data_IF_106374408889
#
_entry.id   IF_106374408889
#
_cell.length_a   1.000
_cell.length_b   1.000
_cell.length_c   1.000
_cell.angle_alpha   90.00
_cell.angle_beta   90.00
_cell.angle_gamma   90.00
#
_symmetry.space_group_name_H-M   'P 1'
#
loop_
_entity.id
_entity.type
_entity.pdbx_description
1 polymer ?
#
# COMPACT_ATOMS: atom_id res chain seq x y z
N UNK A 1 33.82 14.58 -13.39
CA UNK A 1 34.12 13.27 -12.18
C UNK A 1 35.18 13.41 -11.54
N UNK A 2 34.56 13.60 -10.15
CA UNK A 2 35.21 13.98 -9.12
C UNK A 2 36.09 13.67 -8.31
N UNK A 3 37.25 13.66 -7.03
CA UNK A 3 37.91 12.35 -6.34
C UNK A 3 37.19 11.85 -5.46
N UNK A 4 35.87 12.48 -5.26
CA UNK A 4 34.80 12.29 -4.34
C UNK A 4 33.59 11.13 -5.34
N UNK A 5 33.70 11.32 -6.38
CA UNK A 5 32.71 10.26 -7.19
C UNK A 5 33.19 8.72 -7.49
N UNK A 6 34.90 9.24 -7.59
CA UNK A 6 35.70 7.95 -7.62
C UNK A 6 36.20 7.08 -5.99
N UNK A 7 35.57 7.79 -5.01
CA UNK A 7 35.28 7.09 -3.78
C UNK A 7 34.15 6.50 -3.42
N UNK A 8 33.24 6.31 -4.12
CA UNK A 8 32.12 5.80 -4.26
C UNK A 8 31.83 4.22 -4.86
N UNK A 9 33.26 4.48 -5.92
CA UNK A 9 33.61 3.01 -6.52
C UNK A 9 34.92 2.18 -5.73
N UNK A 10 35.35 3.04 -5.07
CA UNK A 10 36.64 2.42 -4.54
C UNK A 10 36.48 2.11 -2.63
N UNK A 11 35.79 1.35 -2.81
CA UNK A 11 35.23 0.61 -1.29
C UNK A 11 36.61 -0.48 -0.76
N UNK A 12 37.20 -0.27 -0.07
CA UNK A 12 37.82 -1.50 -0.31
C UNK A 12 37.61 -2.51 0.74
N UNK A 13 36.36 -2.40 1.45
CA UNK A 13 35.44 -3.52 2.16
C UNK A 13 34.56 -3.79 1.06
N UNK A 14 34.41 -4.14 -0.16
CA UNK A 14 34.02 -4.57 -1.11
C UNK A 14 34.27 -6.53 -0.25
N UNK A 15 32.85 -6.53 0.26
CA UNK A 15 32.54 -8.22 0.58
C UNK A 15 31.96 -8.58 -0.20
N UNK A 16 31.65 -9.40 -0.61
CA UNK A 16 31.02 -10.19 -1.91
C UNK A 16 30.13 -10.37 -2.02
N UNK A 17 29.05 -10.14 -1.35
CA UNK A 17 28.37 -10.26 -0.72
C UNK A 17 26.84 -9.52 -0.78
N UNK A 18 27.07 -8.04 -1.34
CA UNK A 18 26.81 -6.73 -1.56
C UNK A 18 26.53 -6.61 -2.80
N UNK A 19 25.50 -7.18 -4.33
CA UNK A 19 25.57 -7.10 -4.80
C UNK A 19 25.15 -5.32 -5.25
N UNK A 20 26.46 -4.38 -6.00
CA UNK A 20 26.37 -3.22 -5.97
C UNK A 20 24.48 -3.10 -7.46
N UNK A 21 24.17 -2.52 -7.16
CA UNK A 21 22.97 -2.31 -7.89
C UNK A 21 23.42 -2.25 -9.51
N UNK A 22 22.41 -2.84 -10.13
CA UNK A 22 22.95 -2.80 -11.79
C UNK A 22 22.03 -1.57 -12.60
N UNK A 23 23.23 -1.46 -13.40
CA UNK A 23 22.69 0.18 -14.36
C UNK A 23 21.64 0.38 -14.56
N UNK A 24 20.89 -0.96 -15.21
CA UNK A 24 19.88 -0.86 -15.90
C UNK A 24 18.43 -0.80 -15.28
N UNK A 25 18.45 -0.88 -14.06
CA UNK A 25 17.27 -0.74 -12.86
C UNK A 25 17.17 0.66 -12.70
N UNK A 26 16.02 1.02 -12.06
CA UNK A 26 16.03 2.13 -11.55
C UNK A 26 16.39 1.90 -9.93
N UNK A 27 16.96 2.70 -9.54
CA UNK A 27 17.23 2.48 -7.82
C UNK A 27 15.87 3.03 -6.93
N UNK A 28 15.64 2.26 -6.29
CA UNK A 28 14.92 2.88 -5.02
C UNK A 28 15.47 3.70 -3.87
N UNK A 29 14.98 3.91 -2.97
CA UNK A 29 15.08 4.67 -1.74
C UNK A 29 15.70 4.21 -1.26
N UNK A 30 15.63 2.54 -0.78
CA UNK A 30 16.18 2.02 0.01
C UNK A 30 17.85 1.25 -0.31
N UNK A 31 17.85 1.27 -1.70
CA UNK A 31 19.18 0.92 -2.14
C UNK A 31 19.72 2.42 -1.90
N UNK A 32 19.80 3.57 -2.02
CA UNK A 32 20.09 4.66 -1.79
C UNK A 32 20.39 4.68 -0.30
N UNK A 33 19.52 4.52 0.52
CA UNK A 33 19.68 4.85 2.10
C UNK A 33 21.24 3.31 2.29
N UNK A 34 20.90 2.14 2.06
CA UNK A 34 21.91 1.44 2.56
C UNK A 34 23.06 1.71 1.92
N UNK A 35 23.62 2.02 0.37
CA UNK A 35 24.53 3.18 -0.02
C UNK A 35 24.79 4.13 0.62
N UNK A 36 24.20 4.79 1.22
CA UNK A 36 24.29 6.01 1.84
C UNK A 36 25.07 5.24 3.09
N UNK A 37 24.49 4.56 3.97
CA UNK A 37 24.98 3.26 4.89
C UNK A 37 26.48 3.13 4.87
N UNK A 38 26.32 2.47 3.78
CA UNK A 38 27.49 2.04 3.09
C UNK A 38 29.23 3.05 2.93
N UNK A 39 28.84 4.36 2.73
CA UNK A 39 29.67 4.79 2.24
C UNK A 39 30.21 6.07 3.13
N UNK A 40 28.95 6.66 3.71
CA UNK A 40 28.72 7.52 4.78
C UNK A 40 27.58 8.08 5.20
N UNK A 41 27.05 7.83 6.12
CA UNK A 41 26.03 8.39 6.80
C UNK A 41 25.17 9.73 7.12
N UNK A 42 26.75 10.88 6.98
CA UNK A 42 26.73 12.43 6.53
C UNK A 42 25.91 12.43 5.56
N UNK A 43 25.85 11.57 4.39
CA UNK A 43 25.40 12.07 3.23
C UNK A 43 24.19 11.97 3.16
N UNK A 44 23.87 13.45 2.28
CA UNK A 44 21.93 13.35 2.23
C UNK A 44 21.94 12.61 1.23
N UNK A 45 20.50 11.51 1.26
CA UNK A 45 19.65 10.78 0.41
C UNK A 45 19.66 11.54 -0.98
N UNK A 46 19.32 13.14 -1.12
CA UNK A 46 19.46 13.73 -2.29
C UNK A 46 20.72 14.08 -3.07
N UNK A 47 21.81 14.27 -1.97
CA UNK A 47 23.06 14.17 -2.13
C UNK A 47 23.58 13.09 -3.14
N UNK A 48 23.27 12.28 -2.53
CA UNK A 48 23.87 10.58 -3.03
C UNK A 48 23.17 10.41 -4.39
N UNK A 49 21.86 10.82 -4.81
CA UNK A 49 20.93 10.40 -5.56
C UNK A 49 21.31 11.37 -6.88
N UNK A 50 21.83 12.66 -6.49
CA UNK A 50 22.16 13.62 -7.79
C UNK A 50 23.58 12.99 -8.48
N UNK A 51 24.17 12.39 -7.06
CA UNK A 51 25.74 11.74 -7.80
C UNK A 51 25.78 11.12 -8.44
N UNK A 52 24.82 9.48 -8.67
CA UNK A 52 24.37 8.57 -8.67
C UNK A 52 23.72 8.77 -10.31
N UNK A 53 22.65 9.87 -10.28
CA UNK A 53 22.32 9.99 -11.66
C UNK A 53 22.75 10.88 -12.69
N UNK A 54 24.15 11.67 -12.33
CA UNK A 54 25.24 12.25 -12.63
C UNK A 54 26.00 11.24 -13.25
N UNK A 55 25.90 9.80 -13.42
CA UNK A 55 26.77 8.58 -13.47
C UNK A 55 26.01 7.84 -14.36
N UNK A 56 24.81 8.53 -14.25
CA UNK A 56 23.82 7.50 -15.46
C UNK A 56 22.74 6.93 -14.82
N UNK A 57 22.61 6.29 -13.55
CA UNK A 57 21.59 5.77 -13.14
C UNK A 57 20.60 6.55 -13.05
N UNK A 58 19.32 5.62 -13.20
CA UNK A 58 18.16 6.23 -13.13
C UNK A 58 17.49 5.97 -11.68
N UNK A 59 16.93 6.86 -10.99
CA UNK A 59 16.34 7.09 -9.60
C UNK A 59 15.14 7.65 -9.01
N UNK A 60 14.87 6.76 -8.81
CA UNK A 60 13.13 6.81 -7.76
C UNK A 60 13.34 6.32 -6.32
N UNK A 61 12.24 7.47 -5.69
CA UNK A 61 11.40 8.49 -5.82
C UNK A 61 12.67 9.79 -6.77
N UNK A 62 11.41 11.12 -6.72
CA UNK A 62 12.63 12.07 -7.19
C UNK A 62 12.79 12.97 -6.22
N UNK A 63 13.59 14.03 -6.59
CA UNK A 63 14.38 15.31 -5.71
C UNK A 63 13.45 15.70 -4.93
N UNK A 64 12.66 16.04 -5.25
CA UNK A 64 11.67 16.89 -4.38
C UNK A 64 10.95 16.01 -3.28
N UNK A 65 11.03 14.45 -3.46
CA UNK A 65 10.70 13.83 -2.06
C UNK A 65 11.40 13.59 -1.33
N UNK A 66 13.10 12.66 -2.08
CA UNK A 66 14.49 12.64 -1.37
C UNK A 66 14.66 13.93 -0.40
N UNK A 67 14.40 14.80 -1.09
CA UNK A 67 15.24 16.40 -0.01
C UNK A 67 13.90 16.18 1.36
N UNK A 68 12.38 16.14 1.53
CA UNK A 68 11.69 15.93 1.87
C UNK A 68 11.81 14.95 2.82
N UNK A 69 12.22 13.87 2.82
CA UNK A 69 12.48 12.45 3.59
C UNK A 69 13.73 12.91 4.58
N UNK A 70 14.72 13.51 3.78
CA UNK A 70 16.18 14.04 4.56
C UNK A 70 15.59 14.97 5.52
N UNK A 71 14.70 15.71 5.10
CA UNK A 71 14.24 17.07 6.41
C UNK A 71 13.47 16.32 7.73
N UNK A 72 12.81 15.16 7.11
CA UNK A 72 12.15 14.51 8.04
C UNK A 72 13.14 13.03 8.91
N UNK A 73 14.02 13.59 8.95
CA UNK A 73 15.23 12.06 9.41
C UNK A 73 14.52 10.50 9.16
N UNK A 74 13.73 10.76 8.31
CA UNK A 74 12.59 9.21 8.00
C UNK A 74 13.64 8.60 7.18
N UNK A 75 14.19 7.16 7.64
CA UNK A 75 14.42 6.16 6.99
C UNK A 75 14.06 4.88 7.46
N UNK A 76 13.31 4.75 5.90
CA UNK A 76 12.33 3.54 6.53
C UNK A 76 13.72 2.00 6.55
N UNK A 77 12.97 1.13 7.22
CA UNK A 77 13.62 -0.46 7.20
C UNK A 77 13.23 -1.28 6.28
N UNK A 78 13.85 -1.59 5.82
CA UNK A 78 13.68 -2.26 4.84
C UNK A 78 12.33 -4.06 4.49
N UNK A 79 11.73 -4.27 6.37
CA UNK A 79 11.31 -4.91 6.88
C UNK A 79 9.91 -5.34 6.75
N UNK A 80 9.76 -3.65 6.69
CA UNK A 80 8.03 -3.34 6.88
C UNK A 80 7.40 -3.71 5.72
N UNK A 81 7.02 -5.04 5.51
CA UNK A 81 5.72 -5.14 4.49
C UNK A 81 4.72 -5.00 4.72
N UNK A 82 3.63 -4.25 3.97
CA UNK A 82 2.48 -3.95 3.81
C UNK A 82 1.41 -5.15 3.78
N UNK A 83 0.79 -5.84 4.64
CA UNK A 83 -0.30 -6.82 5.00
C UNK A 83 -1.62 -5.70 3.96
N UNK A 84 -2.59 -6.71 3.50
CA UNK A 84 -3.55 -6.13 2.53
C UNK A 84 -4.36 -5.51 3.16
N UNK A 85 -4.68 -5.75 4.64
CA UNK A 85 -5.82 -4.99 5.67
C UNK A 85 -5.37 -3.43 5.81
N UNK A 86 -3.78 -3.36 6.01
CA UNK A 86 -3.44 -2.20 6.25
C UNK A 86 -3.40 -1.70 4.90
N UNK A 87 -2.84 -1.79 3.76
CA UNK A 87 -3.13 -1.45 2.52
C UNK A 87 -4.19 -0.99 2.30
N UNK A 88 -5.68 -1.63 2.60
CA UNK A 88 -6.69 -0.94 2.14
C UNK A 88 -7.20 -0.32 3.35
N UNK A 89 -6.85 -0.12 4.79
CA UNK A 89 -7.22 0.65 5.65
C UNK A 89 -6.57 2.50 5.22
N UNK A 90 -5.58 1.85 4.85
CA UNK A 90 -4.51 3.28 4.26
C UNK A 90 -4.91 3.85 3.21
N UNK A 91 -5.55 3.13 1.61
CA UNK A 91 -6.49 3.65 0.91
C UNK A 91 -7.55 3.93 1.17
N UNK A 92 -8.48 3.83 2.11
CA UNK A 92 -9.78 4.10 2.82
C UNK A 92 -9.21 5.84 3.81
N UNK A 93 -8.45 5.66 4.01
CA UNK A 93 -7.62 6.66 5.00
C UNK A 93 -7.59 8.33 3.88
N UNK A 94 -7.05 7.88 2.76
CA UNK A 94 -6.36 8.29 1.58
C UNK A 94 -7.11 8.98 0.82
N UNK A 95 -8.33 8.52 1.02
CA UNK A 95 -9.60 8.53 -0.40
C UNK A 95 -8.92 7.84 -1.31
N UNK A 96 -8.04 6.96 -1.48
CA UNK A 96 -7.19 6.93 -2.62
C UNK A 96 -7.87 5.10 -2.88
N UNK A 97 -7.13 4.72 -4.39
CA UNK A 97 -7.10 3.21 -4.69
C UNK A 97 -6.48 2.32 -3.65
N UNK A 98 -6.20 1.13 -3.69
CA UNK A 98 -5.38 0.15 -3.09
C UNK A 98 -4.03 0.32 -4.35
N UNK A 99 -4.56 -0.12 -5.48
CA UNK A 99 -3.59 0.08 -6.39
C UNK A 99 -2.55 1.57 -6.48
N UNK A 100 -3.26 2.46 -6.27
CA UNK A 100 -2.68 3.85 -6.48
C UNK A 100 -1.28 4.29 -5.28
N UNK A 101 -2.11 2.79 -4.16
CA UNK A 101 -1.16 3.56 -2.68
C UNK A 101 -0.14 2.10 -2.69
N UNK A 102 -0.42 1.27 -3.28
CA UNK A 102 0.46 0.16 -3.42
C UNK A 102 1.58 0.64 -4.44
N UNK A 103 1.10 1.34 -5.90
CA UNK A 103 2.28 1.87 -6.55
C UNK A 103 3.15 2.96 -5.88
N UNK A 104 2.28 4.20 -5.16
CA UNK A 104 2.71 4.96 -4.56
C UNK A 104 3.84 3.85 -3.17
N UNK A 105 3.72 3.04 -2.55
CA UNK A 105 4.79 2.59 -1.58
C UNK A 105 5.77 1.84 -2.40
N UNK A 106 5.48 0.91 -3.60
CA UNK A 106 6.56 0.61 -5.01
C UNK A 106 7.78 1.16 -5.19
N UNK A 107 6.75 2.69 -5.48
CA UNK A 107 7.78 3.88 -5.44
C UNK A 107 8.94 4.31 -4.34
N UNK A 108 8.50 4.33 -3.53
CA UNK A 108 9.42 4.11 -2.01
C UNK A 108 10.19 2.85 -1.98
N UNK A 109 10.12 1.75 -2.66
CA UNK A 109 10.55 0.39 -2.10
C UNK A 109 9.85 -0.31 -1.28
N UNK A 110 8.32 -0.01 -0.67
CA UNK A 110 8.07 -1.07 -0.15
C UNK A 110 7.41 -1.97 -0.63
N UNK A 111 7.49 -3.41 -0.42
CA UNK A 111 6.80 -4.22 -0.69
C UNK A 111 5.48 -4.40 0.13
N UNK A 112 4.39 -4.33 -0.87
CA UNK A 112 2.51 -4.90 -0.44
C UNK A 112 3.13 -6.62 -0.38
N UNK A 113 2.05 -6.91 0.61
CA UNK A 113 1.81 -8.41 0.15
C UNK A 113 0.80 -8.96 -0.95
N UNK A 114 0.74 -9.59 -1.64
CA UNK A 114 -0.13 -10.20 -2.28
C UNK A 114 -1.81 -10.07 -2.07
N UNK A 115 -2.21 -9.29 -2.67
CA UNK A 115 -3.93 -9.33 -2.25
C UNK A 115 -4.50 -10.50 -2.45
N UNK A 116 -5.04 -11.46 -1.56
CA UNK A 116 -5.46 -12.63 -2.16
C UNK A 116 -6.83 -12.26 -2.71
N UNK A 117 -7.80 -13.65 -3.72
CA UNK A 117 -9.17 -12.99 -4.41
C UNK A 117 -9.80 -12.72 -3.45
N UNK A 118 -10.08 -13.88 -2.25
CA UNK A 118 -11.20 -13.85 -1.71
C UNK A 118 -11.09 -12.47 -0.99
N UNK A 119 -9.99 -11.73 -0.34
CA UNK A 119 -9.91 -10.48 -0.12
C UNK A 119 -10.94 -9.53 -0.94
N UNK A 120 -10.34 -9.02 -1.89
CA UNK A 120 -10.98 -8.85 -3.31
C UNK A 120 -12.62 -8.77 -2.86
N UNK A 121 -13.23 -10.13 -2.87
CA UNK A 121 -14.64 -10.29 -2.70
C UNK A 121 -15.10 -9.74 -1.74
N UNK A 122 -14.35 -10.03 -0.47
CA UNK A 122 -15.00 -9.37 0.73
C UNK A 122 -14.97 -8.15 0.77
N UNK A 123 -14.27 -6.97 0.15
CA UNK A 123 -14.08 -5.56 -0.16
C UNK A 123 -15.21 -5.62 -0.88
N UNK A 124 -15.67 -6.24 -1.90
CA UNK A 124 -16.80 -5.79 -3.02
C UNK A 124 -17.81 -6.00 -2.37
N UNK A 125 -18.20 -7.23 -1.92
CA UNK A 125 -19.53 -7.19 -0.77
C UNK A 125 -19.77 -6.10 0.32
N UNK A 126 -18.56 -5.42 0.93
CA UNK A 126 -18.47 -4.70 1.76
C UNK A 126 -19.29 -3.05 1.04
N UNK A 127 -18.60 -3.22 0.15
CA UNK A 127 -18.88 -1.78 -0.59
C UNK A 127 -20.34 -2.20 -0.98
N UNK A 128 -21.31 -2.81 -1.77
CA UNK A 128 -22.52 -2.96 -2.00
C UNK A 128 -23.19 -2.99 -0.77
N UNK A 129 -22.87 -3.25 0.58
CA UNK A 129 -23.85 -3.41 1.20
C UNK A 129 -23.52 -1.62 2.15
N UNK A 130 -22.43 -1.01 1.68
CA UNK A 130 -22.33 0.33 2.50
C UNK A 130 -23.51 1.30 1.01
N UNK A 131 -23.09 0.91 0.14
CA UNK A 131 -23.77 1.83 -0.46
C UNK A 131 -25.61 1.46 -0.45
N UNK A 132 -25.75 0.09 0.03
CA UNK A 132 -27.54 -0.25 0.49
C UNK A 132 -27.89 0.53 1.84
N UNK A 133 -26.82 0.53 2.42
CA UNK A 133 -27.06 1.23 3.95
C UNK A 133 -26.85 2.97 3.72
N UNK A 134 -26.20 3.43 3.14
CA UNK A 134 -26.16 4.51 2.42
C UNK A 134 -27.78 5.17 2.18
N UNK A 135 -27.95 6.14 2.98
CA UNK A 135 -29.23 7.12 2.68
C UNK A 135 -29.64 7.86 1.77
N UNK A 136 -28.11 8.44 1.35
CA UNK A 136 -28.02 9.17 -0.14
C UNK A 136 -27.84 8.15 -1.74
N UNK A 137 -27.45 6.97 -1.38
CA UNK A 137 -27.30 6.41 -2.27
C UNK A 137 -28.57 5.56 -3.06
N UNK A 138 -28.78 5.99 -4.24
CA UNK A 138 -30.03 5.47 -4.98
C UNK A 138 -30.09 4.43 -5.27
N UNK A 139 -28.77 3.59 -4.36
CA UNK A 139 -28.97 1.64 -4.57
C UNK A 139 -30.00 1.29 -3.52
N UNK A 140 -30.70 0.42 -4.06
CA UNK A 140 -31.46 -0.32 -3.17
C UNK A 140 -31.92 -1.82 -3.28
N UNK A 141 -31.93 -2.33 -2.50
CA UNK A 141 -31.58 -4.01 -2.23
C UNK A 141 -32.39 -4.74 -3.45
N UNK A 142 -33.28 -4.49 -3.90
CA UNK A 142 -34.71 -4.60 -4.76
C UNK A 142 -33.52 -4.30 -6.18
N UNK A 143 -32.96 -2.99 -6.38
CA UNK A 143 -32.10 -2.72 -7.15
C UNK A 143 -30.70 -3.64 -7.68
N UNK A 144 -30.22 -4.07 -6.51
CA UNK A 144 -28.81 -4.62 -6.47
C UNK A 144 -28.91 -5.92 -6.61
N UNK A 145 -30.28 -6.69 -6.81
CA UNK A 145 -30.17 -8.36 -6.49
C UNK A 145 -29.35 -8.73 -8.09
N UNK A 146 -29.39 -8.24 -8.56
CA UNK A 146 -28.23 -9.63 -10.14
C UNK A 146 -26.69 -8.39 -10.06
N UNK A 147 -26.41 -7.22 -8.53
CA UNK A 147 -25.07 -7.39 -8.90
C UNK A 147 -24.47 -7.79 -8.48
N UNK A 148 -23.19 -7.85 -9.38
CA UNK A 148 -21.96 -8.82 -9.73
C UNK A 148 -20.96 -9.15 -8.01
N UNK A 149 -21.11 -7.96 -7.43
CA UNK A 149 -20.21 -7.77 -6.09
C UNK A 149 -20.99 -8.12 -5.14
N UNK A 150 -22.67 -9.10 -5.35
CA UNK A 150 -23.00 -10.16 -4.31
C UNK A 150 -22.05 -11.61 -4.00
N UNK A 151 -21.44 -11.41 -2.94
CA UNK A 151 -20.68 -13.01 -2.65
C UNK A 151 -20.53 -13.37 -1.26
N UNK A 152 -19.97 -14.08 -0.89
CA UNK A 152 -19.42 -14.45 0.63
C UNK A 152 -18.20 -13.01 1.37
N UNK A 153 -19.57 -12.71 2.24
CA UNK A 153 -19.14 -11.69 3.14
C UNK A 153 -18.96 -11.97 4.41
N UNK A 154 -17.41 -11.70 5.04
CA UNK A 154 -16.67 -11.95 6.39
C UNK A 154 -17.73 -11.04 7.63
N UNK A 155 -17.68 -11.50 8.80
CA UNK A 155 -17.94 -10.90 10.07
C UNK A 155 -17.07 -9.66 9.96
N UNK A 156 -15.94 -9.61 9.90
CA UNK A 156 -15.29 -7.95 9.95
C UNK A 156 -16.05 -7.51 8.67
N UNK A 157 -16.34 -7.61 7.73
CA UNK A 157 -16.48 -6.45 6.83
C UNK A 157 -17.62 -6.33 7.00
N UNK A 158 -18.96 -6.98 7.34
CA UNK A 158 -20.41 -6.52 8.28
C UNK A 158 -19.96 -5.75 9.12
N UNK A 159 -19.31 -6.12 10.42
CA UNK A 159 -19.36 -4.76 11.13
C UNK A 159 -18.61 -3.59 10.93
N UNK A 160 -17.41 -3.45 9.74
CA UNK A 160 -17.18 -2.26 8.95
C UNK A 160 -18.14 -1.40 8.15
N UNK A 161 -19.33 -2.40 6.95
CA UNK A 161 -19.90 -1.43 6.96
C UNK A 161 -21.21 -1.05 7.88
N UNK A 162 -21.40 -1.90 8.85
CA UNK A 162 -22.76 -1.17 9.87
C UNK A 162 -22.18 0.06 10.59
N UNK A 163 -20.94 -0.20 10.70
CA UNK A 163 -20.06 0.85 11.49
C UNK A 163 -19.89 2.31 10.58
N UNK A 164 -19.55 2.01 9.33
CA UNK A 164 -19.39 3.19 8.82
C UNK A 164 -20.73 4.22 8.27
N UNK A 165 -21.81 3.09 8.57
CA UNK A 165 -23.22 4.41 8.24
C UNK A 165 -24.05 4.20 9.69
N UNK A 166 -23.23 3.80 10.87
CA UNK A 166 -23.96 3.71 12.34
C UNK A 166 -24.99 3.29 12.10
N UNK A 167 -25.03 2.30 11.62
CA UNK A 167 -26.74 1.01 12.05
C UNK A 167 -25.96 -0.40 12.67
N UNK A 168 -27.03 -0.84 12.97
CA UNK A 168 -26.60 -1.96 14.12
C UNK A 168 -26.08 -2.80 13.29
N UNK A 169 -25.23 -3.67 13.98
CA UNK A 169 -24.72 -5.15 13.13
C UNK A 169 -25.84 -6.04 12.59
N UNK A 170 -26.74 -6.48 13.07
CA UNK A 170 -28.34 -6.95 13.11
C UNK A 170 -28.50 -6.77 12.06
N UNK A 171 -28.96 -5.25 11.46
CA UNK A 171 -29.43 -4.33 10.59
C UNK A 171 -28.89 -5.23 8.76
N UNK A 172 -27.12 -4.63 9.46
CA UNK A 172 -26.60 -4.86 8.29
C UNK A 172 -26.36 -6.29 7.93
N UNK A 173 -26.44 -7.36 8.70
CA UNK A 173 -26.47 -8.86 8.30
C UNK A 173 -28.00 -9.30 7.62
N UNK A 174 -29.11 -8.56 8.56
CA UNK A 174 -30.32 -8.92 7.44
C UNK A 174 -30.27 -8.44 6.23
N UNK A 175 -30.05 -7.01 6.16
CA UNK A 175 -29.62 -6.67 4.64
C UNK A 175 -28.66 -7.79 4.10
N UNK A 176 -27.83 -8.16 4.22
CA UNK A 176 -26.82 -8.51 3.60
C UNK A 176 -27.49 -10.32 3.67
N UNK A 177 -28.02 -10.69 4.42
CA UNK A 177 -28.90 -11.58 3.96
C UNK A 177 -30.36 -11.67 2.59
N UNK A 178 -30.84 -10.96 2.88
CA UNK A 178 -31.59 -10.18 1.64
C UNK A 178 -31.37 -10.06 0.55
N UNK A 179 -29.76 -9.33 0.53
CA UNK A 179 -29.07 -9.26 -0.86
C UNK A 179 -28.45 -10.57 -1.29
N UNK A 180 -28.55 -12.30 -0.86
CA UNK A 180 -28.35 -13.64 -0.85
C UNK A 180 -26.72 -13.00 -0.58
N UNK A 181 -26.09 -12.40 0.15
CA UNK A 181 -24.87 -12.74 0.30
C UNK A 181 -24.62 -13.70 1.53
N UNK A 182 -23.66 -14.15 1.34
CA UNK A 182 -23.30 -15.58 2.56
C UNK A 182 -22.22 -15.38 4.22
N UNK A 183 -23.12 -15.27 4.59
CA UNK A 183 -22.28 -15.05 6.17
C UNK A 183 -22.70 -16.10 7.25
N UNK A 184 -21.72 -15.90 8.00
CA UNK A 184 -21.57 -16.92 9.56
C UNK A 184 -22.66 -16.45 10.67
N UNK A 185 -23.27 -14.92 10.44
CA UNK A 185 -24.37 -14.53 10.95
C UNK A 185 -25.72 -14.39 10.83
N UNK A 186 -25.93 -15.51 9.38
CA UNK A 186 -27.08 -15.74 9.23
C UNK A 186 -28.13 -16.15 10.14
N UNK A 187 -27.32 -17.02 11.03
CA UNK A 187 -28.33 -18.26 11.70
C UNK A 187 -28.15 -17.37 13.33
N UNK A 188 -27.89 -16.13 13.67
CA UNK A 188 -27.40 -15.62 15.02
C UNK A 188 -29.16 -14.83 15.36
N UNK A 189 -29.71 -14.58 14.19
CA UNK A 189 -30.94 -13.90 14.32
C UNK A 189 -32.21 -14.22 13.94
N UNK A 190 -32.06 -15.38 13.70
CA UNK A 190 -33.65 -16.41 13.28
C UNK A 190 -34.62 -16.72 14.46
#
# INVERSE_FOLDING_TARGET
>A
MTTEDARLFLNPYRQPTSSWPAEDEPLDLYTLVELKNHVDIRVTLAALAGRLTAIGYDIIPDDTLLRTLDRMGYGPTRDDTMAPDQLYATARLLNSTMEDVAEGLAWLGLTVEPVPDEFHIDIAAQELLADILDPESPTSVESATCDSRIGPISLPALASAAMLHQTTFREAALIATRLGMTHEAEDWFG
#
